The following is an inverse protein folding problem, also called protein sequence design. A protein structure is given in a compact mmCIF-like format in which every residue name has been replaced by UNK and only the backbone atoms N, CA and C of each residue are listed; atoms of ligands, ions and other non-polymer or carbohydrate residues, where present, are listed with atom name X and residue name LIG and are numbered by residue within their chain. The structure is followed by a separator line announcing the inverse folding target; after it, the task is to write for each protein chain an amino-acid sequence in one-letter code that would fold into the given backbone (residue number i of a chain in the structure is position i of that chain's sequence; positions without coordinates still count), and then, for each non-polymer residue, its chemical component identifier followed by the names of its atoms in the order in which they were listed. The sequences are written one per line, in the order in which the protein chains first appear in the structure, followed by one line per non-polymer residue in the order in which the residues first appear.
data_IF_630800553896
#
_entry.id   IF_630800553896
#
_cell.length_a   1.000
_cell.length_b   1.000
_cell.length_c   1.000
_cell.angle_alpha   90.00
_cell.angle_beta   90.00
_cell.angle_gamma   90.00
#
_symmetry.space_group_name_H-M   'P 1'
#
loop_
_entity.id
_entity.type
_entity.pdbx_description
1 polymer ?
#
# COMPACT_ATOMS: atom_id res chain seq x y z
N UNK A 1 4.07 11.11 17.61
CA UNK A 1 3.06 11.19 16.21
C UNK A 1 1.59 11.53 15.60
N UNK A 2 1.23 12.66 15.74
CA UNK A 2 0.21 12.51 15.31
C UNK A 2 -0.42 12.44 14.41
N UNK A 3 -1.25 12.04 14.12
CA UNK A 3 -1.85 11.43 13.15
C UNK A 3 -2.87 12.25 12.39
N UNK A 4 -1.83 13.02 11.39
CA UNK A 4 -2.93 14.36 10.74
C UNK A 4 -3.81 13.67 10.23
N UNK A 5 -4.79 14.80 9.35
CA UNK A 5 -5.86 14.43 8.71
C UNK A 5 -5.76 13.88 7.73
N UNK A 6 -7.56 13.31 7.39
CA UNK A 6 -7.64 12.45 6.44
C UNK A 6 -7.11 12.93 4.85
N UNK A 7 -7.64 14.20 4.67
CA UNK A 7 -7.08 14.68 3.89
C UNK A 7 -5.52 15.11 3.68
N UNK A 8 -4.70 15.50 4.65
CA UNK A 8 -3.31 15.77 4.85
C UNK A 8 -2.85 14.41 4.77
N UNK A 9 -2.95 13.12 4.69
CA UNK A 9 -2.55 11.79 4.82
C UNK A 9 -2.52 11.42 2.94
N UNK A 10 -3.85 11.94 2.21
CA UNK A 10 -3.95 11.50 0.77
C UNK A 10 -2.74 12.47 0.51
N UNK A 11 -2.93 14.21 0.61
CA UNK A 11 -1.95 14.58 -0.13
C UNK A 11 -0.27 14.45 -0.11
N UNK A 12 -0.23 13.98 1.10
CA UNK A 12 1.05 12.81 0.99
C UNK A 12 0.79 11.73 0.10
N UNK A 13 0.39 10.30 0.41
CA UNK A 13 0.49 9.64 -0.27
C UNK A 13 0.26 9.91 -2.10
N UNK A 14 -0.12 11.01 -2.42
CA UNK A 14 -0.55 11.58 -3.52
C UNK A 14 1.10 12.51 -3.94
N UNK A 15 1.47 13.11 -3.04
CA UNK A 15 2.64 13.68 -3.71
C UNK A 15 4.07 13.01 -3.50
N UNK A 16 4.19 12.08 -2.41
CA UNK A 16 5.81 11.64 -2.02
C UNK A 16 5.37 10.09 -2.02
N UNK A 17 4.51 9.68 -2.53
CA UNK A 17 4.03 8.23 -2.40
C UNK A 17 3.71 7.71 -4.22
N UNK A 18 3.39 8.43 -4.77
CA UNK A 18 2.90 7.47 -6.31
C UNK A 18 3.88 7.01 -6.71
N UNK A 19 5.03 7.71 -7.63
CA UNK A 19 6.44 6.98 -7.73
C UNK A 19 7.24 6.45 -7.09
N UNK A 20 7.88 5.42 -7.99
CA UNK A 20 8.92 4.83 -7.39
C UNK A 20 10.33 5.97 -6.93
N UNK A 21 10.96 5.91 -6.13
CA UNK A 21 12.11 6.67 -5.73
C UNK A 21 13.03 6.09 -6.48
N UNK A 22 13.21 5.20 -7.38
CA UNK A 22 14.15 4.63 -8.63
C UNK A 22 13.56 5.76 -9.68
N UNK A 23 12.52 6.52 -9.65
CA UNK A 23 12.37 7.41 -11.33
C UNK A 23 12.93 8.54 -11.02
N UNK A 24 13.95 9.29 -11.83
CA UNK A 24 14.17 10.39 -12.10
C UNK A 24 13.54 11.38 -11.48
N UNK A 25 13.93 12.76 -10.53
CA UNK A 25 13.27 13.82 -9.98
C UNK A 25 12.56 14.31 -10.77
N UNK A 26 12.11 14.37 -11.93
CA UNK A 26 11.53 14.82 -12.95
C UNK A 26 10.40 14.40 -12.81
N UNK A 27 9.91 13.06 -12.37
CA UNK A 27 8.78 12.74 -12.23
C UNK A 27 7.89 12.86 -10.41
N UNK A 28 6.89 14.06 -11.15
CA UNK A 28 6.37 14.63 -9.52
C UNK A 28 4.91 14.59 -9.84
N UNK A 29 4.15 14.84 -9.08
CA UNK A 29 2.66 14.28 -8.50
C UNK A 29 2.21 15.05 -7.78
N UNK A 30 2.84 16.41 -7.58
CA UNK A 30 2.46 17.91 -6.37
C UNK A 30 0.76 18.03 -7.47
N UNK A 31 0.89 18.35 -8.44
CA UNK A 31 -0.42 18.70 -8.93
C UNK A 31 -1.84 17.63 -8.97
N UNK A 32 -1.77 16.59 -8.95
CA UNK A 32 -2.59 15.30 -8.44
C UNK A 32 -2.71 15.22 -6.84
N UNK A 33 -1.95 15.96 -5.65
CA UNK A 33 -2.00 15.84 -4.70
C UNK A 33 -2.94 16.95 -4.69
N UNK A 34 -2.41 18.45 -5.02
CA UNK A 34 -2.88 19.62 -5.03
C UNK A 34 -4.39 19.86 -5.34
N UNK A 35 -4.87 18.77 -6.63
CA UNK A 35 -6.26 19.28 -6.97
C UNK A 35 -7.33 17.82 -6.42
N UNK A 36 -6.51 16.83 -5.69
CA UNK A 36 -7.15 15.53 -5.33
C UNK A 36 -8.64 15.85 -4.68
N UNK A 37 -9.05 17.20 -4.25
CA UNK A 37 -10.25 16.90 -3.53
C UNK A 37 -11.45 17.21 -4.57
N UNK A 38 -10.89 18.69 -6.18
CA UNK A 38 -11.71 17.85 -6.83
C UNK A 38 -11.60 16.94 -7.78
N UNK A 39 -10.63 16.35 -8.00
CA UNK A 39 -10.74 14.72 -8.74
C UNK A 39 -11.71 13.85 -8.46
N UNK A 40 -11.07 13.69 -6.54
CA UNK A 40 -12.78 12.83 -6.25
C UNK A 40 -13.90 13.36 -6.18
N UNK A 41 -14.25 14.25 -5.89
CA UNK A 41 -15.74 14.71 -5.99
C UNK A 41 -16.07 14.46 -7.26
N UNK A 42 -15.26 14.58 -8.37
CA UNK A 42 -15.40 14.71 -9.85
C UNK A 42 -15.92 13.63 -10.38
N UNK A 43 -15.06 12.40 -9.79
CA UNK A 43 -15.16 10.76 -10.13
C UNK A 43 -16.04 10.62 -9.52
N UNK A 44 -16.68 11.01 -7.94
CA UNK A 44 -17.71 10.89 -6.97
C UNK A 44 -19.34 11.17 -8.06
N UNK A 45 -19.18 12.14 -8.29
CA UNK A 45 -20.38 12.85 -8.84
C UNK A 45 -20.63 12.13 -10.26
N UNK A 46 -19.32 10.82 -11.08
CA UNK A 46 -20.08 10.34 -12.04
C UNK A 46 -21.15 9.39 -11.89
N UNK A 47 -22.33 9.25 -13.53
CA UNK A 47 -23.26 8.30 -13.37
C UNK A 47 -23.09 7.14 -13.08
N UNK A 48 -23.53 6.20 -11.92
CA UNK A 48 -23.49 4.98 -11.67
C UNK A 48 -23.76 4.28 -13.11
N UNK A 49 -22.48 2.96 -12.66
CA UNK A 49 -22.35 1.93 -14.25
C UNK A 49 -22.87 0.66 -13.56
N UNK A 50 -23.93 -0.08 -14.03
CA UNK A 50 -24.69 -1.30 -13.92
C UNK A 50 -25.54 -1.22 -12.24
N UNK A 51 -25.80 0.06 -12.01
CA UNK A 51 -26.40 0.09 -10.48
C UNK A 51 -25.03 0.28 -9.73
N UNK A 52 -24.25 0.39 -9.91
CA UNK A 52 -22.90 0.18 -9.00
C UNK A 52 -22.16 1.87 -9.20
N UNK A 53 -21.67 2.27 -8.34
CA UNK A 53 -20.29 3.57 -8.70
C UNK A 53 -19.65 3.62 -9.67
N UNK A 54 -19.38 4.81 -10.49
CA UNK A 54 -18.94 4.37 -11.68
C UNK A 54 -17.26 3.94 -11.64
N UNK A 55 -16.32 4.15 -10.57
CA UNK A 55 -15.01 4.23 -10.20
C UNK A 55 -14.99 2.54 -9.43
N UNK A 56 -15.42 2.09 -8.93
CA UNK A 56 -15.74 0.60 -8.74
C UNK A 56 -15.65 -0.39 -10.19
N UNK A 57 -16.13 0.07 -11.07
CA UNK A 57 -16.10 -0.77 -12.77
C UNK A 57 -14.59 0.27 -12.94
N UNK A 58 -14.11 1.08 -12.73
CA UNK A 58 -12.65 1.47 -13.38
C UNK A 58 -11.58 0.54 -13.03
N UNK A 59 -10.97 0.32 -14.18
CA UNK A 59 -9.92 -1.10 -14.55
C UNK A 59 -8.73 -0.13 -15.56
N UNK A 60 -7.73 -0.38 -15.11
CA UNK A 60 -6.56 0.32 -15.53
C UNK A 60 -4.92 -0.91 -15.79
N UNK A 61 -4.44 -0.36 -16.45
CA UNK A 61 -3.28 -1.02 -16.16
C UNK A 61 -1.95 -0.16 -15.57
N UNK A 62 -1.36 -0.61 -15.16
CA UNK A 62 0.04 -0.02 -14.83
C UNK A 62 1.26 0.27 -15.85
N UNK A 63 1.76 1.21 -15.61
CA UNK A 63 3.28 1.24 -16.55
C UNK A 63 4.08 0.33 -15.84
N UNK A 64 4.83 -0.18 -16.56
CA UNK A 64 5.81 -1.47 -16.24
C UNK A 64 7.63 -0.76 -16.25
N UNK A 65 8.34 -0.70 -15.42
CA UNK A 65 9.57 -0.33 -15.67
C UNK A 65 10.49 -1.19 -15.04
N UNK A 66 11.85 -1.15 -15.56
CA UNK A 66 12.77 -2.34 -14.76
C UNK A 66 14.14 -0.87 -14.08
N UNK A 67 14.55 -1.40 -13.03
CA UNK A 67 15.57 -0.49 -12.22
C UNK A 67 16.72 -2.01 -12.09
N UNK A 68 17.79 -1.40 -12.66
CA UNK A 68 19.20 -2.40 -11.72
C UNK A 68 19.88 -2.41 -10.40
N UNK A 69 19.78 -3.62 -10.24
CA UNK A 69 19.98 -4.13 -8.72
C UNK A 69 22.01 -4.29 -8.93
N UNK A 70 22.69 -3.75 -8.37
CA UNK A 70 23.96 -4.42 -8.11
C UNK A 70 24.16 -5.42 -8.13
N UNK A 71 24.49 -6.16 -9.05
CA UNK A 71 24.80 -7.80 -9.06
C UNK A 71 23.71 -8.66 -8.84
N UNK A 72 22.25 -8.27 -9.15
CA UNK A 72 20.93 -8.82 -9.10
C UNK A 72 20.46 -8.88 -10.43
N UNK A 73 19.56 -9.79 -10.58
CA UNK A 73 18.42 -9.46 -11.35
C UNK A 73 17.54 -7.93 -11.51
N UNK A 74 17.30 -7.27 -12.35
CA UNK A 74 16.62 -6.11 -12.30
C UNK A 74 15.06 -6.56 -11.66
N UNK A 75 14.97 -5.40 -10.47
CA UNK A 75 13.43 -5.17 -10.20
C UNK A 75 12.55 -4.51 -10.99
N UNK A 76 11.05 -4.81 -11.59
CA UNK A 76 10.29 -4.65 -11.41
C UNK A 76 9.59 -3.35 -10.78
N UNK A 77 9.53 -2.80 -11.58
CA UNK A 77 8.49 -1.37 -10.83
C UNK A 77 7.30 -1.11 -11.54
N UNK A 78 6.19 -0.92 -10.54
CA UNK A 78 5.29 -0.54 -11.30
C UNK A 78 4.67 0.69 -10.95
N UNK A 79 3.82 1.72 -12.12
CA UNK A 79 3.79 3.45 -12.01
C UNK A 79 1.64 2.67 -12.22
N UNK A 80 1.27 2.92 -10.86
CA UNK A 80 -0.32 2.76 -11.16
C UNK A 80 -0.67 4.25 -12.11
N UNK A 81 -2.00 3.75 -12.81
CA UNK A 81 -2.87 5.16 -13.11
C UNK A 81 -3.04 5.83 -12.06
N UNK A 82 -2.63 7.45 -13.11
CA UNK A 82 -3.25 8.05 -11.54
C UNK A 82 -4.70 8.34 -11.04
N UNK A 83 -5.77 7.97 -11.67
CA UNK A 83 -7.06 7.64 -10.89
C UNK A 83 -7.04 6.72 -10.06
N UNK A 84 -6.32 4.92 -10.43
CA UNK A 84 -6.56 4.48 -9.72
C UNK A 84 -5.68 4.38 -8.11
N UNK A 85 -4.64 4.98 -9.04
CA UNK A 85 -3.81 5.20 -7.36
C UNK A 85 -4.65 6.63 -6.48
N UNK A 86 -5.07 7.34 -6.96
CA UNK A 86 -6.02 8.16 -6.04
C UNK A 86 -6.78 7.85 -5.59
N UNK A 87 -7.97 6.80 -6.08
CA UNK A 87 -8.72 5.73 -5.22
C UNK A 87 -8.58 5.16 -4.25
N UNK A 88 -7.24 4.27 -4.67
CA UNK A 88 -6.64 3.92 -3.60
C UNK A 88 -6.18 4.53 -2.47
N UNK A 89 -5.21 5.53 -2.78
CA UNK A 89 -4.69 6.60 -1.32
C UNK A 89 -5.97 7.15 -0.44
N UNK A 90 -7.35 7.31 -1.40
CA UNK A 90 -8.24 8.15 -0.78
C UNK A 90 -9.01 7.05 0.66
N UNK A 91 -9.14 5.79 -0.20
CA UNK A 91 -9.66 4.44 0.90
C UNK A 91 -8.63 4.39 2.03
N UNK A 92 -7.22 4.31 1.84
CA UNK A 92 -6.15 4.41 2.71
C UNK A 92 -6.26 5.59 3.79
N UNK A 93 -6.12 6.38 2.99
CA UNK A 93 -5.71 7.91 3.97
C UNK A 93 -7.46 7.61 4.97
N UNK A 94 -8.49 7.96 4.44
CA UNK A 94 -9.54 7.79 4.91
C UNK A 94 -9.88 6.30 6.62
N UNK A 95 -9.35 5.65 6.13
CA UNK A 95 -8.85 4.44 7.18
C UNK A 95 -7.72 3.95 7.85
N UNK A 96 -6.37 4.96 7.26
CA UNK A 96 -5.26 4.95 8.22
C UNK A 96 -4.80 4.19 9.74
N UNK A 97 -6.48 5.14 10.48
CA UNK A 97 -6.02 5.08 11.89
C UNK A 97 -6.27 3.46 12.26
N UNK A 98 -7.98 2.92 11.69
CA UNK A 98 -8.20 1.54 11.93
C UNK A 98 -6.83 0.69 11.46
N UNK A 99 -6.47 0.88 10.10
CA UNK A 99 -5.30 0.36 9.52
C UNK A 99 -3.51 -0.02 10.60
N UNK A 100 -3.81 1.42 11.17
CA UNK A 100 -2.47 1.26 12.40
C UNK A 100 -2.76 0.81 13.21
N UNK A 101 -3.68 0.73 14.07
CA UNK A 101 -4.38 0.13 15.27
C UNK A 101 -4.12 -1.59 14.95
N UNK A 102 -4.55 -2.12 13.93
CA UNK A 102 -4.13 -3.23 13.29
C UNK A 102 -3.01 -3.88 13.01
N UNK A 103 -2.09 -3.44 12.53
CA UNK A 103 -0.84 -3.51 12.32
C UNK A 103 -0.07 -3.22 13.21
N UNK A 104 -0.61 -2.81 14.19
CA UNK A 104 0.38 -2.53 15.77
C UNK A 104 0.07 -4.00 16.66
N UNK A 105 -1.11 -4.82 16.07
CA UNK A 105 -1.31 -5.68 17.03
C UNK A 105 -0.21 -6.98 17.28
N UNK A 106 0.45 -7.14 15.73
CA UNK A 106 1.71 -8.22 15.97
C UNK A 106 2.72 -8.25 16.67
N UNK A 107 2.93 -6.83 17.37
CA UNK A 107 3.80 -6.77 18.05
C UNK A 107 5.23 -6.73 17.75
N UNK A 108 5.40 -7.56 16.45
CA UNK A 108 6.91 -8.27 15.93
C UNK A 108 7.19 -7.24 14.61
N UNK A 109 6.47 -6.50 14.38
CA UNK A 109 7.13 -5.58 12.81
C UNK A 109 8.00 -4.57 12.97
N UNK A 110 9.23 -4.48 12.64
CA UNK A 110 10.15 -3.80 12.57
C UNK A 110 10.11 -2.51 11.49
N UNK A 111 8.97 -2.40 10.50
CA UNK A 111 8.68 -2.16 9.62
C UNK A 111 7.19 -1.41 9.78
N UNK A 112 6.78 -0.65 10.57
CA UNK A 112 5.35 0.13 10.51
C UNK A 112 5.22 1.00 9.99
N UNK A 113 3.66 0.67 9.41
CA UNK A 113 2.99 1.70 7.98
C UNK A 113 3.10 2.80 8.66
N UNK A 114 4.21 3.96 8.78
CA UNK A 114 3.73 5.71 9.29
C UNK A 114 4.60 6.10 8.27
N UNK A 115 3.27 7.51 8.33
CA UNK A 115 3.90 8.42 7.13
C UNK A 115 4.87 9.32 7.70
N UNK A 116 5.97 9.55 7.12
CA UNK A 116 6.70 10.56 7.07
C UNK A 116 6.41 12.15 6.53
N UNK A 117 6.82 12.54 7.64
CA UNK A 117 6.12 14.48 7.05
C UNK A 117 7.43 15.33 6.67
N UNK A 118 8.63 14.30 6.89
CA UNK A 118 9.66 15.61 6.51
C UNK A 118 10.70 15.09 5.45
N UNK A 119 10.81 13.25 4.95
CA UNK A 119 11.52 12.80 3.85
C UNK A 119 10.71 13.38 3.08
N UNK A 120 11.49 12.36 1.40
CA UNK A 120 10.86 13.25 0.25
C UNK A 120 10.11 11.72 0.03
N UNK A 121 9.51 10.44 1.35
CA UNK A 121 8.81 9.52 0.92
C UNK A 121 7.16 9.72 1.54
N UNK A 122 6.31 9.07 0.97
CA UNK A 122 5.42 9.28 2.31
C UNK A 122 5.30 8.33 3.49
N UNK A 123 5.87 7.21 3.74
CA UNK A 123 6.23 6.41 4.61
C UNK A 123 7.60 6.14 5.04
N UNK A 124 7.91 6.38 6.37
CA UNK A 124 9.63 6.06 7.03
C UNK A 124 9.68 4.85 6.41
N UNK A 125 10.76 4.66 5.25
CA UNK A 125 11.91 3.33 5.07
C UNK A 125 12.10 2.50 7.15
N UNK A 126 12.23 1.78 6.94
CA UNK A 126 12.95 1.02 7.94
C UNK A 126 14.61 0.87 7.43
N UNK A 127 14.93 1.61 8.36
CA UNK A 127 16.48 1.33 8.29
C UNK A 127 17.22 -0.06 8.01
N UNK A 128 18.57 -0.29 7.40
CA UNK A 128 18.86 -1.52 7.67
C UNK A 128 19.42 -1.91 8.69
N UNK A 129 20.11 -1.06 10.16
CA UNK A 129 20.18 -0.80 11.27
C UNK A 129 19.54 -0.91 12.17
N UNK A 130 17.80 -0.90 12.17
CA UNK A 130 17.27 -1.80 12.62
C UNK A 130 16.86 -3.38 12.63
N UNK A 131 17.09 -3.40 11.54
CA UNK A 131 17.11 -4.90 11.07
C UNK A 131 18.56 -5.70 11.89
N UNK A 132 19.70 -5.02 11.67
CA UNK A 132 20.48 -5.80 12.35
C UNK A 132 20.69 -5.77 14.27
N UNK A 133 19.92 -4.44 14.46
CA UNK A 133 19.63 -4.21 15.67
C UNK A 133 18.83 -5.60 16.34
N UNK A 134 17.76 -5.49 15.51
CA UNK A 134 16.87 -6.70 15.71
C UNK A 134 18.07 -7.87 15.94
N UNK A 135 18.35 -8.13 14.83
CA UNK A 135 19.06 -9.70 14.72
C UNK A 135 20.03 -9.59 16.24
N UNK A 136 20.94 -9.07 16.57
CA UNK A 136 21.53 -8.72 17.66
C UNK A 136 20.71 -8.73 19.08
N UNK A 137 19.83 -8.18 19.62
CA UNK A 137 18.73 -8.63 20.35
C UNK A 137 18.15 -10.09 20.20
N UNK A 138 17.84 -10.12 19.17
CA UNK A 138 17.57 -11.45 18.93
C UNK A 138 18.58 -12.45 19.78
N UNK A 139 19.73 -12.83 18.83
CA UNK A 139 20.78 -13.46 19.28
C UNK A 139 20.97 -13.41 20.97
N UNK A 140 21.42 -12.37 21.71
CA UNK A 140 21.58 -12.04 22.59
C UNK A 140 20.35 -12.88 23.28
N UNK A 141 19.31 -13.02 23.41
CA UNK A 141 17.87 -13.67 24.41
C UNK A 141 17.54 -15.03 23.68
N UNK A 142 18.06 -15.44 22.76
CA UNK A 142 18.09 -16.96 21.54
C UNK A 142 19.23 -17.41 21.23
N UNK A 143 19.07 -18.85 21.87
CA UNK A 143 20.43 -19.50 21.12
C UNK A 143 20.47 -19.84 19.38
N UNK A 144 19.04 -19.93 18.99
CA UNK A 144 18.76 -20.37 17.31
C UNK A 144 17.37 -19.21 17.44
N UNK A 145 17.86 -18.87 15.88
CA UNK A 145 16.83 -18.30 14.93
C UNK A 145 16.74 -18.54 13.67
N UNK A 146 15.46 -18.53 13.16
CA UNK A 146 14.61 -18.94 11.84
C UNK A 146 14.96 -17.91 10.89
N UNK A 147 15.77 -17.53 10.12
CA UNK A 147 15.99 -16.65 8.65
C UNK A 147 15.16 -17.32 7.90
N UNK A 148 14.33 -16.31 7.04
CA UNK A 148 13.20 -17.01 5.88
C UNK A 148 13.28 -15.77 5.08
N UNK A 149 13.70 -15.75 3.31
CA UNK A 149 13.31 -14.70 2.30
C UNK A 149 12.08 -15.48 1.82
N UNK A 150 11.01 -14.13 1.28
CA UNK A 150 9.79 -14.41 0.69
C UNK A 150 10.27 -13.99 -0.74
N UNK A 151 10.15 -14.67 -1.81
CA UNK A 151 10.66 -14.54 -3.30
C UNK A 151 9.83 -13.72 -3.66
N UNK A 152 10.23 -12.61 -4.42
CA UNK A 152 9.02 -11.51 -4.82
C UNK A 152 8.30 -11.43 -4.06
N UNK A 153 8.13 -11.15 -2.93
CA UNK A 153 7.44 -10.82 -2.25
C UNK A 153 5.74 -9.75 -2.25
N UNK A 154 6.14 -8.71 -2.83
CA UNK A 154 5.21 -7.90 -3.37
C UNK A 154 4.17 -8.97 -4.63
N UNK A 155 4.86 -9.05 -5.52
CA UNK A 155 4.13 -9.82 -6.14
C UNK A 155 3.43 -10.93 -6.14
N UNK A 156 3.64 -11.60 -4.94
CA UNK A 156 2.93 -12.91 -4.43
C UNK A 156 1.99 -12.82 -3.59
N UNK A 157 1.73 -11.11 -3.41
CA UNK A 157 0.75 -11.25 -2.39
C UNK A 157 -0.95 -11.11 -2.93
N UNK A 158 -1.60 -12.07 -2.65
CA UNK A 158 -3.00 -12.49 -2.84
C UNK A 158 -3.66 -11.78 -2.89
N UNK A 159 -4.46 -10.57 -3.29
CA UNK A 159 -5.26 -9.16 -3.02
C UNK A 159 -6.23 -9.92 -2.28
N UNK A 160 -6.86 -10.61 -1.76
CA UNK A 160 -7.87 -11.03 -0.79
C UNK A 160 -7.46 -11.87 0.56
N UNK A 161 -6.27 -11.83 0.36
CA UNK A 161 -5.34 -11.81 2.28
C UNK A 161 -5.56 -10.72 2.50
N UNK A 162 -5.86 -9.20 1.65
CA UNK A 162 -5.72 -7.89 2.72
C UNK A 162 -6.96 -8.00 3.33
N UNK A 163 -8.38 -8.10 3.00
CA UNK A 163 -8.86 -8.17 3.61
C UNK A 163 -9.24 -9.23 5.08
N UNK A 164 -8.51 -10.51 4.59
CA UNK A 164 -8.18 -11.40 5.58
C UNK A 164 -7.50 -10.88 6.70
N UNK A 165 -6.34 -10.52 6.57
CA UNK A 165 -5.58 -9.92 7.38
C UNK A 165 -6.34 -7.99 8.71
N UNK A 166 -6.88 -7.77 7.92
CA UNK A 166 -8.03 -6.93 8.37
C UNK A 166 -8.65 -6.96 9.44
N UNK A 167 -9.50 -8.20 8.92
CA UNK A 167 -10.85 -8.68 9.77
C UNK A 167 -11.22 -9.93 10.00
N UNK A 168 -9.79 -11.09 9.43
CA UNK A 168 -9.88 -12.35 9.76
C UNK A 168 -10.11 -13.20 8.32
N UNK A 169 -10.10 -14.12 8.33
CA UNK A 169 -10.42 -14.72 6.71
C UNK A 169 -11.83 -15.08 7.09
N UNK A 170 -12.26 -15.86 8.16
CA UNK A 170 -13.53 -16.73 7.97
C UNK A 170 -14.79 -15.17 8.46
N UNK A 171 -14.35 -14.16 8.76
CA UNK A 171 -15.11 -13.14 8.51
C UNK A 171 -15.56 -12.84 7.62
N UNK A 172 -14.11 -12.30 6.57
CA UNK A 172 -14.35 -11.94 5.56
C UNK A 172 -14.47 -12.58 3.84
N UNK A 173 -14.68 -14.43 4.17
CA UNK A 173 -15.50 -14.84 3.49
C UNK A 173 -17.02 -14.70 3.94
N UNK A 174 -17.06 -14.37 5.03
CA UNK A 174 -18.74 -14.08 4.94
C UNK A 174 -19.67 -12.61 4.36
N UNK A 175 -18.45 -11.95 4.62
CA UNK A 175 -18.83 -10.38 4.40
C UNK A 175 -18.06 -9.75 3.49
N UNK A 176 -18.21 -10.24 1.87
CA UNK A 176 -17.71 -9.99 0.77
C UNK A 176 -18.05 -8.31 0.02
N UNK A 177 -18.92 -7.70 0.49
CA UNK A 177 -19.40 -6.16 0.17
C UNK A 177 -17.97 -5.53 0.28
N UNK A 178 -18.20 -4.23 -0.84
CA UNK A 178 -17.39 -3.08 -0.90
C UNK A 178 -17.52 -2.43 0.19
N UNK A 179 -18.82 -2.38 0.81
CA UNK A 179 -18.84 -1.43 1.85
C UNK A 179 -17.49 -1.66 3.08
N UNK A 180 -17.26 -2.97 3.66
CA UNK A 180 -16.19 -2.89 3.76
C UNK A 180 -14.80 -2.55 3.42
N UNK A 181 -13.62 -1.31 4.09
CA UNK A 181 -12.96 -0.66 3.30
C UNK A 181 -11.45 -1.38 2.78
N UNK A 182 -11.85 -2.39 3.84
CA UNK A 182 -10.94 -4.01 3.24
C UNK A 182 -10.98 -4.73 2.22
N UNK A 183 -11.91 -4.75 1.91
CA UNK A 183 -12.50 -5.25 0.45
C UNK A 183 -12.54 -4.50 -0.82
N UNK A 184 -13.11 -3.10 -0.38
CA UNK A 184 -12.58 -2.02 -1.16
C UNK A 184 -11.23 -1.76 -1.64
N UNK A 185 -9.93 -1.87 -0.81
CA UNK A 185 -8.90 -1.96 -0.79
C UNK A 185 -8.37 -3.33 -1.65
N UNK A 186 -8.96 -4.09 -1.30
CA UNK A 186 -8.32 -5.52 -2.72
C UNK A 186 -8.79 -4.63 -4.00
N UNK A 187 -10.27 -4.49 -3.52
CA UNK A 187 -11.20 -4.55 -5.18
C UNK A 187 -10.30 -3.04 -5.82
N UNK A 188 -10.29 -1.78 -5.54
CA UNK A 188 -8.82 -0.98 -6.27
C UNK A 188 -8.11 -1.79 -6.21
N UNK A 189 -6.82 -2.62 -5.81
CA UNK A 189 -5.89 -2.71 -5.86
C UNK A 189 -5.84 -3.97 -7.35
N UNK A 190 -7.10 -4.53 -7.35
CA UNK A 190 -7.25 -5.40 -8.91
C UNK A 190 -7.85 -4.75 -9.77
N UNK A 191 -8.33 -3.92 -9.55
CA UNK A 191 -8.46 -2.87 -10.88
C UNK A 191 -7.77 -1.89 -11.39
N UNK A 192 -6.77 -1.79 -10.44
CA UNK A 192 -5.58 -0.95 -10.74
C UNK A 192 -4.30 -1.59 -11.39
N UNK A 193 -4.64 -3.40 -11.40
CA UNK A 193 -3.64 -4.46 -12.18
C UNK A 193 -4.69 -4.80 -13.09
N UNK A 194 -5.41 -4.20 -14.01
CA UNK A 194 -5.83 -5.22 -14.97
C UNK A 194 -6.96 -6.43 -14.44
N UNK A 195 -7.60 -5.79 -13.41
CA UNK A 195 -8.38 -7.27 -12.25
C UNK A 195 -7.83 -8.32 -12.08
N UNK A 196 -6.23 -8.02 -11.97
CA UNK A 196 -5.46 -9.24 -11.32
C UNK A 196 -5.48 -9.36 -10.07
N UNK A 197 -5.70 -10.78 -9.32
CA UNK A 197 -5.59 -11.03 -8.32
C UNK A 197 -4.41 -11.39 -7.32
N UNK A 198 -3.53 -11.32 -7.68
CA UNK A 198 -2.00 -11.49 -7.63
C UNK A 198 -1.12 -10.29 -7.37
N UNK A 199 -0.50 -9.95 -6.67
CA UNK A 199 0.28 -9.14 -6.67
C UNK A 199 0.53 -7.62 -6.38
N UNK A 200 1.38 -6.97 -6.00
CA UNK A 200 1.00 -5.48 -5.84
C UNK A 200 2.06 -4.88 -6.65
N UNK A 201 2.25 -3.61 -7.27
CA UNK A 201 3.05 -2.91 -7.83
C UNK A 201 4.30 -2.62 -6.52
N UNK A 202 5.50 -2.52 -7.19
CA UNK A 202 5.95 -1.94 -6.33
C UNK A 202 7.02 -0.60 -7.14
N UNK A 203 6.89 0.17 -6.01
CA UNK A 203 7.34 1.28 -6.28
C UNK A 203 6.44 2.24 -5.59
N UNK A 204 5.69 2.31 -5.30
CA UNK A 204 3.71 3.43 -4.78
C UNK A 204 4.23 2.76 -3.13
N UNK A 205 4.05 3.88 -2.50
CA UNK A 205 3.96 3.80 -0.97
C UNK A 205 2.65 2.90 -0.50
N UNK A 206 1.48 2.88 -0.98
CA UNK A 206 0.43 2.28 -1.00
C UNK A 206 0.33 0.90 -0.49
N UNK A 207 1.28 0.32 -1.66
CA UNK A 207 1.48 -1.17 -1.67
C UNK A 207 2.21 -1.53 -0.54
N UNK A 208 3.37 -0.74 0.00
CA UNK A 208 4.04 -0.38 0.73
C UNK A 208 3.56 -0.66 2.45
N UNK A 209 2.19 0.20 2.35
CA UNK A 209 1.64 0.47 3.71
C UNK A 209 0.43 -0.81 3.56
N UNK A 210 -0.37 -1.57 2.28
CA UNK A 210 -0.94 -2.57 2.36
C UNK A 210 -0.15 -3.67 2.65
N UNK A 211 1.63 -4.20 2.50
CA UNK A 211 1.96 -5.46 2.73
C UNK A 211 2.61 -5.19 4.29
N UNK A 212 3.09 -4.20 4.90
CA UNK A 212 3.49 -3.64 6.14
C UNK A 212 3.00 -3.51 7.23
N UNK A 213 1.72 -3.49 7.01
CA UNK A 213 0.48 -3.75 7.76
C UNK A 213 -0.07 -4.92 7.79
N UNK A 214 0.52 -6.48 6.82
CA UNK A 214 -0.29 -7.38 6.77
C UNK A 214 0.40 -8.50 7.94
N UNK A 215 1.51 -8.55 8.27
CA UNK A 215 2.07 -9.46 9.21
C UNK A 215 1.20 -9.61 10.25
N UNK A 216 0.12 -9.99 10.20
CA UNK A 216 -0.80 -10.50 11.65
C UNK A 216 -1.59 -12.01 11.47
N UNK A 217 -0.74 -12.88 11.19
CA UNK A 217 -1.10 -14.15 11.39
C UNK A 217 -0.34 -15.07 12.25
N UNK A 218 -0.62 -15.34 13.73
CA UNK A 218 0.51 -15.92 15.14
C UNK A 218 -0.15 -15.59 16.03
#
# INVERSE_FOLDING_TARGET
MTAKTKSARLKRLLSHGFFAPELPPCFVSEDLARFRRSFVDGIMALPPVRNQPAFQKYVSEPSWFYFPRFGKDDRRHGVLNPISYLLLANVIADNYVDLRRKAKRSGISASPPVFDWSEDRALMRPSVDLRDDFRVDLSSRREEFVSADVRAFFHSIYTHAIPWAIYGKQWAKANRGVAHYGNMIDLLCRNGQDGQTIGLPVGPDTSRLIAGGGCISG
#
